data_IF_294039599013
#
_entry.id   IF_294039599013
#
_cell.length_a   1.000
_cell.length_b   1.000
_cell.length_c   1.000
_cell.angle_alpha   90.00
_cell.angle_beta   90.00
_cell.angle_gamma   90.00
#
_symmetry.space_group_name_H-M   'P 1'
#
loop_
_entity.id
_entity.type
_entity.pdbx_description
1 polymer ?
#
# COMPACT_ATOMS: atom_id res chain seq x y z
N UNK A 1 -24.64 -10.21 8.25
CA UNK A 1 -25.17 -9.62 9.91
C UNK A 1 -24.36 -8.46 9.89
N UNK A 2 -24.79 -7.35 9.90
CA UNK A 2 -24.14 -6.40 10.49
C UNK A 2 -23.70 -6.07 12.07
N UNK A 3 -22.80 -6.05 12.32
CA UNK A 3 -22.45 -5.79 13.46
C UNK A 3 -22.10 -4.54 13.82
N UNK A 4 -22.86 -3.52 14.29
CA UNK A 4 -22.07 -2.25 14.80
C UNK A 4 -21.67 -2.33 16.02
N UNK A 5 -20.30 -1.48 15.79
CA UNK A 5 -19.14 -1.35 16.99
C UNK A 5 -19.45 0.21 17.60
N UNK A 6 -20.05 0.36 18.34
CA UNK A 6 -20.89 1.97 18.84
C UNK A 6 -19.55 3.03 19.35
N UNK A 7 -18.79 2.79 19.08
CA UNK A 7 -17.21 3.60 19.10
C UNK A 7 -16.63 4.80 18.68
N UNK A 8 -16.91 4.57 17.54
CA UNK A 8 -16.23 5.29 16.51
C UNK A 8 -17.04 5.91 15.06
N UNK A 9 -18.05 5.26 15.18
CA UNK A 9 -19.16 5.36 14.14
C UNK A 9 -18.72 4.65 12.32
N UNK A 10 -18.09 3.14 12.64
CA UNK A 10 -17.54 2.24 11.93
C UNK A 10 -18.42 1.26 11.61
N UNK A 11 -18.98 0.98 10.28
CA UNK A 11 -19.66 0.19 10.14
C UNK A 11 -19.22 -1.15 9.67
N UNK A 12 -19.29 -2.60 9.94
CA UNK A 12 -18.42 -3.60 9.83
C UNK A 12 -18.96 -4.03 8.71
N UNK A 13 -18.37 -4.44 7.40
CA UNK A 13 -19.31 -5.39 6.32
C UNK A 13 -18.27 -6.70 6.72
N UNK A 14 -18.82 -7.64 6.84
CA UNK A 14 -18.49 -9.08 6.65
C UNK A 14 -18.71 -9.96 5.45
N UNK A 15 -17.10 -9.95 4.53
CA UNK A 15 -17.75 -10.79 3.48
C UNK A 15 -18.17 -12.38 3.96
N UNK A 16 -18.73 -13.11 3.58
CA UNK A 16 -19.34 -14.62 3.46
C UNK A 16 -18.30 -15.37 3.16
N UNK A 17 -18.06 -16.53 3.62
CA UNK A 17 -17.02 -17.64 3.21
C UNK A 17 -17.20 -18.08 2.01
N UNK A 18 -18.63 -18.09 1.10
CA UNK A 18 -18.28 -18.56 -0.40
C UNK A 18 -18.82 -17.33 -1.23
N UNK A 19 -18.76 -15.78 -0.77
CA UNK A 19 -18.64 -15.12 -1.51
C UNK A 19 -17.60 -13.87 -1.02
N UNK A 20 -16.48 -14.21 -1.29
CA UNK A 20 -15.64 -12.80 -0.98
C UNK A 20 -15.24 -11.99 -2.28
N UNK A 21 -16.35 -11.79 -3.34
CA UNK A 21 -16.28 -11.24 -4.12
C UNK A 21 -16.32 -8.96 -4.19
N UNK A 22 -16.78 -8.80 -3.15
CA UNK A 22 -16.59 -7.85 -2.37
C UNK A 22 -15.23 -7.37 -2.52
N UNK A 23 -14.75 -8.43 -1.72
CA UNK A 23 -13.03 -8.21 -1.24
C UNK A 23 -12.31 -8.28 -2.25
N UNK A 24 -12.15 -8.38 -3.46
CA UNK A 24 -11.15 -9.07 -4.48
C UNK A 24 -10.20 -8.16 -4.73
N UNK A 25 -10.67 -6.95 -4.48
CA UNK A 25 -8.98 -6.29 -4.77
C UNK A 25 -8.03 -5.77 -4.02
N UNK A 26 -8.57 -6.02 -2.49
CA UNK A 26 -8.24 -6.03 -1.22
C UNK A 26 -6.93 -7.47 -1.36
N UNK A 27 -7.88 -8.83 -1.38
CA UNK A 27 -7.07 -9.83 -1.95
C UNK A 27 -6.10 -9.88 -2.88
N UNK A 28 -5.98 -9.46 -4.02
CA UNK A 28 -5.05 -9.47 -4.99
C UNK A 28 -4.00 -8.46 -4.42
N UNK A 29 -4.07 -7.16 -3.76
CA UNK A 29 -3.15 -6.15 -3.52
C UNK A 29 -2.47 -6.63 -2.56
N UNK A 30 -3.28 -7.49 -1.27
CA UNK A 30 -2.64 -7.67 -0.21
C UNK A 30 -1.59 -9.42 -0.52
N UNK A 31 -2.35 -10.05 -1.45
CA UNK A 31 -1.24 -11.31 -2.43
C UNK A 31 0.11 -10.50 -2.86
N UNK A 32 0.33 -9.35 -3.74
CA UNK A 32 0.93 -8.75 -4.06
C UNK A 32 2.07 -8.41 -3.14
N UNK A 33 1.71 -7.32 -2.06
CA UNK A 33 1.81 -6.84 -0.67
C UNK A 33 3.16 -7.98 -0.44
N UNK A 34 2.21 -8.94 -0.15
CA UNK A 34 3.03 -10.09 0.57
C UNK A 34 4.04 -10.97 0.41
N UNK A 35 3.97 -11.43 -1.16
CA UNK A 35 4.88 -11.53 -1.97
C UNK A 35 6.53 -10.51 -2.05
N UNK A 36 5.98 -9.43 -2.11
CA UNK A 36 6.85 -8.59 -1.72
C UNK A 36 8.19 -8.40 -0.43
N UNK A 37 7.07 -8.37 0.16
CA UNK A 37 7.60 -8.65 2.18
C UNK A 37 8.13 -9.88 1.92
N UNK A 38 7.75 -11.39 1.96
CA UNK A 38 8.27 -12.75 1.65
C UNK A 38 9.91 -12.41 1.13
N UNK A 39 9.87 -11.93 0.28
CA UNK A 39 11.31 -11.93 -0.66
C UNK A 39 12.00 -10.96 0.31
N UNK A 40 11.70 -9.68 0.30
CA UNK A 40 12.33 -8.53 1.26
C UNK A 40 13.15 -9.09 2.47
N UNK A 41 12.36 -9.98 3.64
CA UNK A 41 12.86 -10.43 4.89
C UNK A 41 13.78 -11.51 4.24
N UNK A 42 13.29 -12.86 3.43
CA UNK A 42 14.22 -14.06 3.49
C UNK A 42 15.65 -12.88 2.85
N UNK A 43 15.95 -12.14 2.42
CA UNK A 43 17.38 -12.07 2.31
C UNK A 43 17.58 -11.22 3.41
N UNK A 44 17.21 -10.33 4.43
CA UNK A 44 17.33 -9.81 5.81
C UNK A 44 16.70 -10.15 6.40
N UNK A 45 16.93 -11.39 7.35
CA UNK A 45 15.92 -12.11 8.23
C UNK A 45 16.06 -11.10 9.72
N UNK A 46 17.45 -10.75 10.06
CA UNK A 46 17.15 -9.93 10.93
C UNK A 46 17.26 -8.54 10.95
N UNK A 47 17.22 -7.55 9.98
CA UNK A 47 16.54 -6.66 10.02
C UNK A 47 15.08 -5.90 8.77
N UNK A 48 14.38 -7.74 9.37
CA UNK A 48 12.51 -7.61 8.70
C UNK A 48 12.03 -6.40 9.36
N UNK A 49 12.43 -5.59 10.81
CA UNK A 49 11.17 -4.47 10.74
C UNK A 49 11.38 -3.43 9.74
N UNK A 50 12.55 -3.10 9.25
CA UNK A 50 13.54 -2.18 8.55
C UNK A 50 12.75 -2.27 7.11
N UNK A 51 13.03 -3.57 6.86
CA UNK A 51 13.29 -3.89 4.78
C UNK A 51 11.25 -3.99 4.90
N UNK A 52 10.45 -4.70 5.62
CA UNK A 52 9.14 -4.17 5.82
C UNK A 52 8.66 -2.62 5.83
N UNK A 53 9.21 -1.86 5.85
CA UNK A 53 9.19 -0.52 6.18
C UNK A 53 9.25 0.26 4.78
N UNK A 54 10.49 -0.16 4.00
CA UNK A 54 11.04 -0.04 2.90
C UNK A 54 10.25 -0.75 1.47
N UNK A 55 9.76 -2.18 1.79
CA UNK A 55 8.44 -2.80 0.98
C UNK A 55 7.48 -2.11 0.94
N UNK A 56 6.87 -1.61 2.06
CA UNK A 56 5.64 -0.75 2.28
C UNK A 56 5.72 0.25 0.95
N UNK A 57 6.88 1.28 1.34
CA UNK A 57 7.52 2.49 0.76
C UNK A 57 6.97 2.17 -0.87
N UNK A 58 8.36 1.23 -1.26
CA UNK A 58 8.11 0.83 -2.58
C UNK A 58 6.88 0.88 -3.46
N UNK A 59 6.37 -0.09 -2.41
CA UNK A 59 4.69 -0.67 -2.74
C UNK A 59 3.71 0.99 -3.45
N UNK A 60 3.77 1.39 -1.74
CA UNK A 60 3.31 2.85 -2.31
C UNK A 60 3.67 3.78 -3.69
N UNK A 61 4.86 3.43 -4.05
CA UNK A 61 5.65 4.74 -4.44
C UNK A 61 5.83 3.96 -6.36
N UNK A 62 5.63 2.59 -6.21
CA UNK A 62 5.45 2.37 -7.47
C UNK A 62 4.24 2.17 -8.51
N UNK A 63 4.32 2.65 -9.67
CA UNK A 63 3.41 2.32 -10.43
C UNK A 63 2.59 1.08 -10.35
N UNK A 64 1.29 0.69 -10.67
CA UNK A 64 0.55 -0.44 -10.38
C UNK A 64 -0.26 -0.42 -11.68
N UNK A 65 -0.30 -1.33 -12.21
CA UNK A 65 -1.05 -1.55 -13.70
C UNK A 65 -1.73 -1.34 -13.70
N UNK A 66 -3.03 -2.16 -12.44
CA UNK A 66 -4.03 -2.28 -12.28
C UNK A 66 -5.20 -0.69 -12.18
N UNK A 67 -4.07 0.01 -11.53
CA UNK A 67 -4.91 1.74 -10.65
C UNK A 67 -4.32 2.23 -11.74
N UNK A 68 -3.09 2.14 -12.85
CA UNK A 68 -2.31 3.12 -13.43
C UNK A 68 -1.77 4.27 -12.67
N UNK A 69 -1.81 4.03 -11.85
CA UNK A 69 -1.14 5.39 -10.74
C UNK A 69 -0.19 4.57 -10.24
N UNK A 70 0.77 5.31 -9.35
CA UNK A 70 0.94 4.67 -7.87
C UNK A 70 -0.15 5.11 -6.83
N UNK A 71 -0.15 4.04 -5.57
CA UNK A 71 -1.16 4.32 -4.66
C UNK A 71 -0.95 5.23 -3.94
N UNK A 72 0.08 5.83 -4.12
CA UNK A 72 0.50 7.36 -3.15
C UNK A 72 -0.46 8.41 -4.24
N UNK A 73 -0.25 8.33 -5.11
CA UNK A 73 -1.26 9.28 -5.87
C UNK A 73 -2.56 9.55 -6.10
N UNK A 74 -2.76 7.99 -5.83
CA UNK A 74 -4.07 8.07 -5.24
C UNK A 74 -4.92 8.49 -4.27
N UNK A 75 -3.83 8.28 -3.04
CA UNK A 75 -4.61 8.97 -1.78
C UNK A 75 -3.93 10.73 -1.12
N UNK A 76 -3.31 11.12 -1.95
CA UNK A 76 -2.66 12.10 -1.77
C UNK A 76 -2.89 13.36 -3.26
N UNK A 77 -3.24 13.01 -4.21
CA UNK A 77 -3.68 13.50 -5.92
C UNK A 77 -2.22 14.26 -6.46
N UNK A 78 -1.41 13.95 -5.63
CA UNK A 78 -0.03 14.13 -6.60
C UNK A 78 1.16 13.18 -6.38
N UNK A 79 2.09 13.27 -7.30
CA UNK A 79 3.26 12.66 -7.69
C UNK A 79 4.44 12.90 -6.15
N UNK A 80 4.89 11.38 -5.15
CA UNK A 80 5.85 11.74 -4.40
C UNK A 80 6.90 12.21 -4.86
N UNK A 81 7.06 13.62 -4.25
CA UNK A 81 8.95 13.80 -4.22
C UNK A 81 9.97 13.06 -3.52
N UNK A 82 10.83 12.54 -3.83
CA UNK A 82 11.78 11.69 -3.42
C UNK A 82 12.67 12.65 -2.83
N UNK A 83 13.20 12.18 -1.64
CA UNK A 83 14.05 12.52 -0.86
C UNK A 83 15.55 13.27 -1.95
N UNK A 84 16.16 12.34 -2.66
CA UNK A 84 16.69 12.59 -3.46
C UNK A 84 16.85 13.91 -4.45
N UNK A 85 15.51 13.84 -5.17
CA UNK A 85 15.13 14.99 -6.25
C UNK A 85 14.98 16.31 -5.40
N UNK A 86 14.69 16.71 -3.40
CA UNK A 86 15.13 16.92 -2.55
C UNK A 86 16.50 17.66 -2.98
N UNK A 87 17.26 17.17 -2.44
CA UNK A 87 18.64 16.93 -2.82
C UNK A 87 19.06 17.90 -3.58
N UNK A 88 18.68 17.32 -5.03
CA UNK A 88 19.73 17.89 -6.76
C UNK A 88 18.48 19.33 -7.02
N UNK A 89 17.51 19.94 -6.51
CA UNK A 89 16.91 20.56 -7.01
C UNK A 89 16.48 20.38 -7.98
N UNK A 90 15.62 19.63 -7.92
CA UNK A 90 14.42 18.90 -9.28
C UNK A 90 13.39 19.75 -9.47
N UNK A 91 13.19 19.96 -10.66
CA UNK A 91 11.99 20.83 -11.41
C UNK A 91 10.16 20.70 -10.65
N UNK A 92 10.45 19.66 -10.15
CA UNK A 92 9.40 18.74 -9.40
C UNK A 92 9.26 19.59 -8.23
N UNK A 93 10.23 20.47 -7.83
CA UNK A 93 10.22 20.84 -6.45
C UNK A 93 9.81 22.31 -6.42
N UNK A 94 9.76 23.12 -7.71
CA UNK A 94 9.50 24.38 -8.21
C UNK A 94 8.02 25.00 -8.51
N UNK A 95 7.39 24.58 -7.72
CA UNK A 95 5.98 24.85 -7.95
C UNK A 95 5.34 25.36 -6.56
#
# INVERSE_FOLDING_TARGET
MVVQNEGMGIKLLNSSPYFAQANGQAEASNKSFIKLIKRKIADFPKQWHNRLAEALWSYRMAYHASIQVPPYKLVYGHEAVLPWESAISSRRIEL
#
